data_IF_331767315162
#
_entry.id   IF_331767315162
#
_cell.length_a   1.000
_cell.length_b   1.000
_cell.length_c   1.000
_cell.angle_alpha   90.00
_cell.angle_beta   90.00
_cell.angle_gamma   90.00
#
_symmetry.space_group_name_H-M   'P 1'
#
loop_
_entity.id
_entity.type
_entity.pdbx_description
1 polymer ?
#
# COMPACT_ATOMS: atom_id res chain seq x y z
N UNK A 1 -53.29 27.46 -2.82
CA UNK A 1 -52.63 26.36 -3.98
C UNK A 1 -51.66 25.85 -3.35
N UNK A 2 -51.94 24.23 -3.19
CA UNK A 2 -50.89 23.57 -2.73
C UNK A 2 -49.79 23.12 -3.83
N UNK A 3 -48.44 23.54 -3.10
CA UNK A 3 -47.37 22.85 -3.92
C UNK A 3 -46.89 21.75 -3.71
N UNK A 4 -47.54 20.74 -3.71
CA UNK A 4 -46.91 19.40 -3.45
C UNK A 4 -45.68 19.15 -3.76
N UNK A 5 -44.42 19.00 -3.24
CA UNK A 5 -43.14 18.45 -3.63
C UNK A 5 -42.95 17.14 -4.10
N UNK A 6 -43.04 17.13 -5.05
CA UNK A 6 -42.68 15.83 -5.87
C UNK A 6 -41.91 14.89 -5.81
N UNK A 7 -41.78 13.47 -4.94
CA UNK A 7 -40.60 13.07 -4.50
C UNK A 7 -40.01 12.38 -5.77
N UNK A 8 -38.84 12.65 -5.71
CA UNK A 8 -37.89 12.33 -6.98
C UNK A 8 -37.53 10.76 -7.18
N UNK A 9 -38.10 10.22 -8.36
CA UNK A 9 -38.08 8.74 -8.03
C UNK A 9 -36.74 7.80 -7.82
N UNK A 10 -36.19 7.09 -6.71
CA UNK A 10 -35.54 6.59 -6.09
C UNK A 10 -34.71 5.42 -7.12
N UNK A 11 -33.58 5.25 -7.84
CA UNK A 11 -33.00 4.42 -8.25
C UNK A 11 -32.67 3.27 -7.73
N UNK A 12 -33.47 1.79 -7.96
CA UNK A 12 -33.87 0.71 -7.39
C UNK A 12 -32.58 0.11 -7.09
N UNK A 13 -31.25 0.61 -7.27
CA UNK A 13 -30.01 0.08 -6.85
C UNK A 13 -29.69 0.51 -5.58
N UNK A 14 -30.24 1.63 -5.14
CA UNK A 14 -29.98 2.27 -3.99
C UNK A 14 -30.73 1.97 -2.82
N UNK A 15 -30.15 1.15 -2.18
CA UNK A 15 -30.81 0.02 -0.91
C UNK A 15 -31.03 1.07 0.28
N UNK A 16 -32.10 1.29 0.82
CA UNK A 16 -32.91 1.92 1.60
C UNK A 16 -31.39 2.26 2.55
N UNK A 17 -30.79 1.28 3.14
CA UNK A 17 -29.67 1.62 4.30
C UNK A 17 -28.70 2.29 4.14
N UNK A 18 -28.43 2.63 2.71
CA UNK A 18 -27.03 3.82 2.59
C UNK A 18 -27.91 4.84 2.34
N UNK A 19 -29.50 5.41 2.00
CA UNK A 19 -30.11 6.73 2.08
C UNK A 19 -30.39 6.94 3.52
N UNK A 20 -30.76 6.19 4.07
CA UNK A 20 -30.99 6.41 5.71
C UNK A 20 -30.03 7.07 6.47
N UNK A 21 -28.13 5.90 5.95
CA UNK A 21 -27.05 6.74 6.26
C UNK A 21 -27.30 8.05 6.10
N UNK A 22 -27.23 8.83 4.85
CA UNK A 22 -27.60 9.95 4.06
C UNK A 22 -28.38 11.10 4.39
N UNK A 23 -30.04 10.45 5.29
CA UNK A 23 -30.56 10.84 5.80
C UNK A 23 -31.16 11.39 7.03
N UNK A 24 -29.97 10.87 8.14
CA UNK A 24 -30.43 11.56 9.34
C UNK A 24 -29.39 12.80 9.94
N UNK A 25 -30.17 13.85 10.06
CA UNK A 25 -28.98 14.68 10.53
C UNK A 25 -28.36 13.99 11.78
N UNK A 26 -26.82 14.95 11.60
CA UNK A 26 -25.96 14.48 12.33
C UNK A 26 -25.70 14.52 13.81
N UNK A 27 -26.13 13.52 13.95
CA UNK A 27 -26.24 13.36 15.69
C UNK A 27 -25.20 12.98 16.52
N UNK A 28 -23.72 12.55 15.31
CA UNK A 28 -22.78 11.98 15.78
C UNK A 28 -21.56 13.39 16.86
N UNK A 29 -20.66 12.84 17.50
CA UNK A 29 -19.58 13.94 17.21
C UNK A 29 -19.07 14.56 16.34
N UNK A 30 -18.72 15.57 16.19
CA UNK A 30 -18.94 16.68 15.09
C UNK A 30 -17.40 16.51 14.75
N UNK A 31 -16.43 15.82 15.39
CA UNK A 31 -15.09 15.17 14.34
C UNK A 31 -15.38 13.86 13.37
N UNK A 32 -16.13 12.79 14.04
CA UNK A 32 -16.79 11.74 13.01
C UNK A 32 -17.57 12.06 12.01
N UNK A 33 -18.46 13.02 11.78
CA UNK A 33 -19.10 14.21 10.96
C UNK A 33 -18.30 14.12 9.55
N UNK A 34 -17.06 14.87 10.47
CA UNK A 34 -16.10 15.96 9.28
C UNK A 34 -15.81 14.96 9.10
N UNK A 35 -14.90 13.76 9.22
CA UNK A 35 -14.31 12.63 8.94
C UNK A 35 -15.59 12.11 7.49
N UNK A 36 -16.43 11.82 7.69
CA UNK A 36 -17.70 11.03 6.80
C UNK A 36 -18.20 12.03 5.74
N UNK A 37 -17.85 13.76 6.15
CA UNK A 37 -18.22 14.69 4.89
C UNK A 37 -16.56 14.75 4.21
N UNK A 38 -15.81 14.69 4.70
CA UNK A 38 -14.51 14.92 3.90
C UNK A 38 -14.45 13.03 2.77
N UNK A 39 -14.46 12.64 3.30
CA UNK A 39 -14.31 11.28 3.08
C UNK A 39 -15.58 11.20 2.27
N UNK A 40 -17.06 11.54 1.40
CA UNK A 40 -17.62 11.54 0.69
C UNK A 40 -17.54 12.72 -0.47
N UNK A 41 -16.58 13.62 -0.18
CA UNK A 41 -16.57 14.52 -1.16
C UNK A 41 -15.16 14.05 -2.10
N UNK A 42 -14.01 13.39 -1.24
CA UNK A 42 -13.51 12.48 -2.13
C UNK A 42 -13.94 11.64 -2.75
N UNK A 43 -14.94 10.38 -2.08
CA UNK A 43 -15.74 9.55 -2.71
C UNK A 43 -16.23 10.31 -3.97
N UNK A 44 -16.98 11.43 -3.87
CA UNK A 44 -17.51 11.81 -5.08
C UNK A 44 -16.86 12.12 -6.21
N UNK A 45 -15.14 12.84 -6.06
CA UNK A 45 -14.44 12.67 -7.06
C UNK A 45 -14.03 11.90 -7.24
N UNK A 46 -13.50 10.62 -6.70
CA UNK A 46 -12.85 9.03 -7.08
C UNK A 46 -14.31 8.40 -8.08
N UNK A 47 -15.66 8.54 -7.90
CA UNK A 47 -16.44 8.49 -8.42
C UNK A 47 -16.74 8.89 -10.27
N UNK A 48 -16.83 10.24 -10.32
CA UNK A 48 -16.83 11.02 -11.24
C UNK A 48 -15.41 10.63 -12.47
N UNK A 49 -14.49 10.17 -11.76
CA UNK A 49 -13.10 10.04 -12.31
C UNK A 49 -12.75 8.20 -12.16
N UNK A 50 -13.25 7.11 -12.05
CA UNK A 50 -13.03 6.06 -11.33
C UNK A 50 -12.10 5.41 -12.20
N UNK A 51 -11.74 5.81 -14.04
CA UNK A 51 -10.98 4.84 -14.56
C UNK A 51 -9.89 5.57 -14.56
N UNK A 52 -9.65 6.75 -14.49
CA UNK A 52 -8.01 7.43 -13.83
C UNK A 52 -7.75 7.31 -12.72
N UNK A 53 -8.79 6.78 -11.79
CA UNK A 53 -8.24 6.69 -10.42
C UNK A 53 -7.83 5.26 -10.24
N UNK A 54 -8.25 4.28 -10.87
CA UNK A 54 -7.50 2.80 -10.94
C UNK A 54 -6.34 2.73 -11.47
N UNK A 55 -6.14 3.37 -12.85
CA UNK A 55 -4.94 3.58 -14.30
C UNK A 55 -3.92 3.98 -12.71
N UNK A 56 -4.18 5.12 -11.75
CA UNK A 56 -3.24 5.70 -11.21
C UNK A 56 -2.71 4.45 -9.95
N UNK A 57 -3.88 3.89 -9.01
CA UNK A 57 -3.09 2.95 -8.38
C UNK A 57 -2.48 1.74 -8.69
N UNK A 58 -2.88 1.21 -9.96
CA UNK A 58 -2.43 0.48 -10.99
C UNK A 58 -0.84 1.08 -11.39
N UNK A 59 -0.32 1.83 -11.74
CA UNK A 59 1.03 3.21 -12.07
C UNK A 59 1.50 2.74 -10.48
N UNK A 60 1.13 3.14 -9.45
CA UNK A 60 1.86 3.25 -8.02
C UNK A 60 2.06 1.61 -7.57
N UNK A 61 1.09 0.33 -7.63
CA UNK A 61 1.47 -0.60 -7.56
C UNK A 61 2.89 -0.72 -8.45
N UNK A 62 2.50 -1.01 -9.66
CA UNK A 62 3.86 -0.97 -10.78
C UNK A 62 5.22 -0.48 -10.41
N UNK A 63 4.87 0.48 -9.67
CA UNK A 63 6.42 1.55 -9.60
C UNK A 63 6.82 0.70 -7.92
N UNK A 64 6.36 0.40 -7.34
CA UNK A 64 6.79 -0.36 -6.40
C UNK A 64 7.00 -2.27 -6.55
N UNK A 65 6.37 -2.63 -7.84
CA UNK A 65 7.12 -3.99 -7.96
C UNK A 65 7.91 -3.95 -8.89
N UNK A 66 8.35 -2.79 -9.54
CA UNK A 66 10.08 -2.47 -10.15
C UNK A 66 10.97 -2.13 -9.12
N UNK A 67 11.00 -1.98 -8.18
CA UNK A 67 11.43 -2.19 -6.64
C UNK A 67 11.67 -3.56 -6.45
N UNK A 68 11.16 -4.01 -6.15
CA UNK A 68 10.89 -5.86 -5.68
C UNK A 68 11.62 -6.74 -6.86
N UNK A 69 11.24 -6.09 -8.20
CA UNK A 69 12.02 -6.77 -8.77
C UNK A 69 13.32 -6.87 -9.14
N UNK A 70 14.12 -5.38 -8.79
CA UNK A 70 15.22 -5.16 -8.62
C UNK A 70 16.05 -5.00 -7.63
N UNK A 71 15.38 -6.01 -6.69
CA UNK A 71 16.53 -6.45 -5.52
C UNK A 71 16.70 -7.53 -5.48
N UNK A 72 18.58 -7.64 -5.58
CA UNK A 72 19.05 -8.72 -5.66
C UNK A 72 18.70 -9.79 -4.66
N UNK A 73 18.41 -11.46 -5.32
CA UNK A 73 17.99 -12.19 -4.17
C UNK A 73 19.66 -12.65 -3.69
N UNK A 74 20.10 -12.08 -2.66
CA UNK A 74 21.07 -12.99 -1.73
C UNK A 74 20.92 -13.97 -1.31
N UNK A 75 21.16 -14.89 -1.84
CA UNK A 75 21.08 -16.09 -1.20
C UNK A 75 22.44 -16.40 -0.99
N UNK A 76 22.71 -15.87 0.21
CA UNK A 76 23.94 -16.43 0.91
C UNK A 76 23.23 -17.32 2.73
N UNK A 77 23.85 -18.29 2.19
CA UNK A 77 23.94 -19.13 3.44
C UNK A 77 24.43 -18.61 4.88
N UNK A 78 25.24 -17.50 4.67
CA UNK A 78 25.40 -16.43 6.02
C UNK A 78 24.82 -15.81 6.46
N UNK A 79 23.28 -15.46 5.84
CA UNK A 79 22.06 -14.94 6.15
C UNK A 79 21.55 -15.09 7.91
N UNK A 80 21.80 -16.56 8.12
CA UNK A 80 21.74 -16.59 10.06
C UNK A 80 22.53 -16.42 10.76
N UNK A 81 23.90 -15.59 10.49
CA UNK A 81 24.68 -14.97 11.59
C UNK A 81 24.40 -13.39 11.28
N UNK A 82 24.39 -12.68 12.63
CA UNK A 82 24.08 -11.88 12.68
C UNK A 82 25.03 -10.72 12.51
N UNK A 83 24.64 -9.99 11.82
CA UNK A 83 25.55 -8.21 11.68
C UNK A 83 26.28 -8.12 12.64
N UNK A 84 27.66 -7.66 12.59
CA UNK A 84 28.82 -7.69 14.06
C UNK A 84 29.10 -9.07 14.50
N UNK A 85 28.50 -10.32 13.91
CA UNK A 85 28.85 -11.51 14.99
C UNK A 85 30.69 -12.05 14.30
N UNK A 86 31.53 -12.11 15.48
CA UNK A 86 32.65 -12.21 15.16
C UNK A 86 33.05 -13.34 14.65
N UNK A 87 32.18 -14.45 14.39
CA UNK A 87 32.40 -15.94 13.86
C UNK A 87 32.46 -15.04 11.91
N UNK A 88 31.86 -14.32 11.76
CA UNK A 88 31.75 -13.71 10.21
C UNK A 88 33.40 -12.99 9.51
N UNK A 89 34.12 -12.24 11.12
CA UNK A 89 35.15 -11.50 10.64
C UNK A 89 36.14 -12.70 10.65
N UNK A 90 36.35 -13.61 11.89
CA UNK A 90 37.00 -14.86 11.32
C UNK A 90 36.73 -15.65 10.22
N UNK A 91 35.93 -16.08 9.57
CA UNK A 91 35.86 -16.79 8.45
C UNK A 91 36.44 -15.56 7.58
N UNK A 92 36.30 -14.76 7.65
CA UNK A 92 36.70 -13.81 6.48
C UNK A 92 38.02 -13.48 6.08
N UNK A 93 38.67 -13.81 7.83
CA UNK A 93 40.44 -13.59 7.86
C UNK A 93 40.41 -15.38 7.26
N UNK A 94 40.23 -16.34 7.62
CA UNK A 94 40.43 -17.68 7.13
C UNK A 94 40.24 -18.08 5.64
N UNK A 95 39.40 -17.40 5.22
CA UNK A 95 39.14 -17.30 3.40
C UNK A 95 40.29 -16.75 2.90
N UNK A 96 40.65 -15.17 3.77
CA UNK A 96 41.60 -14.22 2.64
C UNK A 96 42.99 -15.13 2.98
N UNK A 97 43.50 -16.14 4.18
CA UNK A 97 44.59 -16.64 4.22
C UNK A 97 44.83 -17.91 3.40
N UNK A 98 44.01 -18.88 3.06
CA UNK A 98 43.68 -19.67 2.24
C UNK A 98 43.65 -19.81 0.98
N UNK A 99 42.24 -18.13 0.39
CA UNK A 99 42.63 -17.65 -0.83
C UNK A 99 43.97 -16.97 -2.03
N UNK A 100 44.95 -16.73 -0.42
CA UNK A 100 46.34 -16.12 -0.96
C UNK A 100 47.08 -17.21 -0.74
N UNK A 101 46.90 -18.67 -0.40
CA UNK A 101 48.09 -19.20 -0.71
C UNK A 101 47.96 -20.05 -1.42
N UNK A 102 47.06 -20.32 -2.35
CA UNK A 102 46.97 -21.11 -3.54
C UNK A 102 47.48 -20.29 -4.70
N UNK A 103 47.85 -19.23 -4.78
CA UNK A 103 48.12 -18.34 -5.44
C UNK A 103 49.98 -18.42 -5.72
N UNK A 104 50.54 -19.00 -4.54
CA UNK A 104 51.76 -18.79 -4.48
C UNK A 104 52.09 -20.42 -4.41
N UNK A 105 51.59 -21.69 -4.70
CA UNK A 105 52.13 -22.97 -4.98
C UNK A 105 51.85 -23.47 -6.70
N UNK A 106 51.61 -22.34 -7.36
CA UNK A 106 51.41 -22.29 -8.78
C UNK A 106 52.83 -21.82 -10.12
N UNK A 107 53.98 -21.85 -9.24
CA UNK A 107 55.06 -21.14 -9.94
C UNK A 107 55.94 -22.80 -9.47
#
# INVERSE_FOLDING_TARGET
MEGGIRPKRQSILIGQRSLDVYGEAEKGPKFVVWVISVFRRWGFIIADWSWTAIIICLIISALSMVKIVLTPQRNEITGYTPYGARAKDEFLEYQNFFSSQDDHDNY
#
